data_IF_652604345736
#
_entry.id   IF_652604345736
#
_cell.length_a   1.000
_cell.length_b   1.000
_cell.length_c   1.000
_cell.angle_alpha   90.00
_cell.angle_beta   90.00
_cell.angle_gamma   90.00
#
_symmetry.space_group_name_H-M   'P 1'
#
loop_
_entity.id
_entity.type
_entity.pdbx_description
1 polymer ?
#
# COMPACT_ATOMS: atom_id res chain seq x y z
N UNK A 1 22.36 -14.24 18.36
CA UNK A 1 20.92 -14.16 18.17
C UNK A 1 20.77 -14.98 16.84
N UNK A 2 19.98 -15.99 16.80
CA UNK A 2 19.69 -16.33 15.73
C UNK A 2 18.88 -15.06 14.49
N UNK A 3 19.26 -15.68 13.24
CA UNK A 3 18.62 -14.63 12.11
C UNK A 3 16.65 -14.40 12.53
N UNK A 4 16.55 -15.37 12.51
CA UNK A 4 14.91 -15.17 13.01
C UNK A 4 14.45 -14.65 14.46
N UNK A 5 15.20 -14.79 15.44
CA UNK A 5 14.96 -13.48 16.45
C UNK A 5 14.91 -12.57 16.28
N UNK A 6 16.22 -12.03 15.27
CA UNK A 6 16.13 -10.52 14.83
C UNK A 6 15.38 -9.83 13.98
N UNK A 7 15.03 -10.87 13.09
CA UNK A 7 13.62 -10.72 12.34
C UNK A 7 12.38 -10.31 12.80
N UNK A 8 12.35 -11.02 14.02
CA UNK A 8 11.34 -10.79 14.67
C UNK A 8 11.06 -9.90 15.30
N UNK A 9 12.22 -9.37 15.82
CA UNK A 9 12.42 -8.31 16.61
C UNK A 9 11.83 -6.88 15.75
N UNK A 10 12.50 -6.81 14.78
CA UNK A 10 12.35 -5.72 13.40
C UNK A 10 10.81 -5.80 13.00
N UNK A 11 10.11 -6.66 13.01
CA UNK A 11 8.46 -6.87 12.58
C UNK A 11 7.90 -6.37 14.13
N UNK A 12 7.79 -6.42 15.05
CA UNK A 12 7.52 -6.23 16.38
C UNK A 12 8.01 -4.59 16.46
N UNK A 13 8.77 -4.13 16.43
CA UNK A 13 9.25 -2.61 16.30
C UNK A 13 8.27 -2.07 15.21
N UNK A 14 8.14 -2.18 14.24
CA UNK A 14 7.50 -2.04 12.87
C UNK A 14 6.02 -1.50 13.64
N UNK A 15 5.66 -2.51 13.71
CA UNK A 15 4.13 -2.95 14.08
C UNK A 15 3.59 -2.13 15.22
N UNK A 16 4.49 -1.64 16.15
CA UNK A 16 4.39 -0.92 17.26
C UNK A 16 4.40 0.32 17.09
N UNK A 17 4.95 1.21 15.82
CA UNK A 17 4.99 2.46 15.32
C UNK A 17 3.74 2.90 14.67
N UNK A 18 3.74 1.36 13.87
CA UNK A 18 2.74 1.67 12.91
C UNK A 18 1.22 1.68 13.63
N UNK A 19 1.00 0.95 15.33
CA UNK A 19 0.10 1.43 15.93
C UNK A 19 -0.10 2.69 16.58
N UNK A 20 1.12 3.19 16.93
CA UNK A 20 1.47 4.28 17.90
C UNK A 20 0.88 5.42 16.24
N UNK A 21 1.25 5.22 15.38
CA UNK A 21 0.67 6.23 13.87
C UNK A 21 -0.49 6.28 13.94
N UNK A 22 -1.02 5.12 13.85
CA UNK A 22 -2.74 4.83 13.61
C UNK A 22 -3.49 5.26 15.05
N UNK A 23 -3.21 5.22 15.88
CA UNK A 23 -4.10 5.79 17.32
C UNK A 23 -3.23 7.32 17.92
N UNK A 24 -2.79 7.93 16.64
CA UNK A 24 -2.18 9.36 16.68
C UNK A 24 -1.62 9.43 18.27
N UNK A 25 -0.47 8.31 18.50
CA UNK A 25 -0.05 8.53 19.95
C UNK A 25 1.58 8.72 19.18
N UNK A 26 2.72 9.54 20.42
CA UNK A 26 3.72 9.88 19.95
C UNK A 26 4.48 8.37 19.73
N UNK A 27 5.53 8.60 18.95
CA UNK A 27 6.24 7.66 18.23
C UNK A 27 7.18 6.93 19.68
N UNK A 28 7.24 5.64 20.49
CA UNK A 28 8.15 5.33 20.71
C UNK A 28 9.40 5.13 20.22
N UNK A 29 9.16 4.34 18.66
CA UNK A 29 10.14 3.91 18.21
C UNK A 29 11.07 5.00 17.46
N UNK A 30 12.01 4.82 16.94
CA UNK A 30 12.92 5.81 15.65
C UNK A 30 12.82 5.29 14.66
N UNK A 31 11.45 5.46 14.25
CA UNK A 31 10.98 5.32 12.64
C UNK A 31 11.25 6.53 12.18
N UNK A 32 11.64 6.72 11.48
CA UNK A 32 11.38 8.54 10.84
C UNK A 32 10.08 8.25 9.37
N UNK A 33 9.29 9.14 9.16
CA UNK A 33 8.58 9.38 8.03
C UNK A 33 7.19 8.23 8.24
N UNK A 34 7.31 7.68 9.34
CA UNK A 34 5.33 6.87 9.27
C UNK A 34 4.61 7.50 9.17
N UNK A 35 4.55 9.37 8.62
CA UNK A 35 3.32 9.49 7.91
C UNK A 35 3.16 9.00 6.30
N UNK A 36 3.79 9.58 6.17
CA UNK A 36 4.28 8.90 4.70
C UNK A 36 3.17 7.86 4.02
N UNK A 37 2.48 8.17 2.79
CA UNK A 37 1.39 7.67 2.46
C UNK A 37 1.79 5.73 1.79
N UNK A 38 2.54 5.56 1.79
CA UNK A 38 3.12 4.56 1.09
C UNK A 38 3.27 3.59 2.12
N UNK A 39 3.42 3.85 3.48
CA UNK A 39 3.87 3.23 4.90
C UNK A 39 3.52 2.14 5.04
N UNK A 40 2.20 2.18 5.22
CA UNK A 40 0.93 1.47 5.40
C UNK A 40 0.65 0.44 4.42
N UNK A 41 0.87 0.73 3.17
CA UNK A 41 0.82 -0.27 1.83
C UNK A 41 2.38 -0.88 2.23
N UNK A 42 3.40 -0.87 2.36
CA UNK A 42 4.68 -1.63 2.49
C UNK A 42 4.63 -2.54 4.04
N UNK A 43 3.62 -1.97 4.88
CA UNK A 43 3.75 -2.39 5.80
C UNK A 43 2.94 -4.10 5.86
N UNK A 44 1.95 -4.00 5.04
CA UNK A 44 1.41 -5.28 4.90
C UNK A 44 1.82 -6.57 3.59
N UNK A 45 2.59 -5.65 2.85
CA UNK A 45 3.46 -6.34 1.71
C UNK A 45 4.59 -6.77 2.93
N UNK A 46 5.58 -6.23 3.33
CA UNK A 46 6.04 -7.01 4.52
C UNK A 46 5.56 -8.00 5.59
N UNK A 47 4.15 -7.54 5.79
CA UNK A 47 3.62 -9.02 6.61
C UNK A 47 3.21 -9.62 5.86
N UNK A 48 2.84 -10.09 4.15
CA UNK A 48 2.97 -10.74 3.21
C UNK A 48 4.45 -11.69 3.42
N UNK A 49 5.27 -11.25 3.51
CA UNK A 49 6.44 -12.16 2.95
C UNK A 49 7.01 -12.90 4.45
N UNK A 50 6.37 -11.63 5.32
CA UNK A 50 6.64 -12.64 6.87
C UNK A 50 5.60 -13.96 7.09
N UNK A 51 4.31 -13.77 6.14
CA UNK A 51 3.66 -14.81 6.04
C UNK A 51 4.01 -16.32 5.10
N UNK A 52 5.00 -15.52 4.41
CA UNK A 52 5.82 -16.64 3.48
C UNK A 52 6.70 -17.76 4.29
N UNK A 53 7.39 -16.67 5.45
CA UNK A 53 8.73 -17.01 6.01
C UNK A 53 8.16 -18.44 7.19
N UNK A 54 7.10 -17.90 8.15
CA UNK A 54 6.89 -18.61 9.34
C UNK A 54 5.73 -19.46 8.99
N UNK A 55 4.37 -19.08 8.01
CA UNK A 55 3.52 -19.76 7.52
C UNK A 55 2.29 -19.31 7.68
N UNK A 56 1.17 -18.62 7.05
CA UNK A 56 -0.15 -17.93 7.33
C UNK A 56 -0.72 -18.03 8.33
N UNK A 57 -0.87 -19.05 9.27
CA UNK A 57 -1.16 -19.94 10.32
C UNK A 57 -0.39 -18.73 11.68
N UNK A 58 0.36 -18.70 11.56
CA UNK A 58 1.38 -18.13 12.36
C UNK A 58 1.44 -16.45 12.61
N UNK A 59 1.68 -16.11 10.96
CA UNK A 59 1.38 -14.97 10.73
C UNK A 59 0.14 -14.27 11.58
N UNK A 60 -1.03 -14.87 10.94
CA UNK A 60 -2.53 -14.16 11.55
C UNK A 60 -2.84 -14.42 12.91
N UNK A 61 -1.98 -15.42 13.40
CA UNK A 61 -2.07 -15.08 15.22
C UNK A 61 -1.30 -13.88 15.15
N UNK A 62 -0.38 -13.63 14.98
CA UNK A 62 0.63 -12.17 15.01
C UNK A 62 0.04 -11.19 14.53
N UNK A 63 -0.56 -11.25 13.33
CA UNK A 63 -0.82 -9.89 12.91
C UNK A 63 -1.81 -9.81 11.67
N UNK A 64 -2.68 -10.59 11.80
CA UNK A 64 -4.40 -10.32 11.24
C UNK A 64 -4.87 -9.45 12.17
N UNK A 65 -4.99 -9.11 13.41
CA UNK A 65 -5.82 -7.83 13.94
C UNK A 65 -4.81 -6.46 13.31
N UNK A 66 -3.76 -6.87 13.12
CA UNK A 66 -2.99 -5.21 12.37
C UNK A 66 -2.32 -5.12 10.72
N UNK A 67 -3.52 -6.15 10.51
CA UNK A 67 -3.49 -6.23 8.72
C UNK A 67 -5.39 -5.87 8.88
N UNK A 68 -6.04 -5.88 9.82
CA UNK A 68 -7.17 -5.52 9.67
C UNK A 68 -7.33 -3.80 9.89
N UNK A 69 -6.02 -3.59 10.60
CA UNK A 69 -6.53 -2.20 11.68
C UNK A 69 -5.98 -1.39 10.70
N UNK A 70 -5.04 -1.92 9.75
CA UNK A 70 -4.63 -0.99 8.59
C UNK A 70 -5.43 -0.99 7.66
N UNK A 71 -6.33 -1.92 7.05
CA UNK A 71 -7.36 -1.53 6.19
C UNK A 71 -8.33 -0.59 6.54
N UNK A 72 -8.83 -0.74 7.46
CA UNK A 72 -9.97 -0.30 8.46
C UNK A 72 -9.73 1.56 8.16
N UNK A 73 -8.34 1.69 8.77
CA UNK A 73 -7.60 3.24 8.84
C UNK A 73 -7.81 4.14 7.54
N UNK A 74 -7.26 2.79 6.37
CA UNK A 74 -7.28 3.59 4.82
C UNK A 74 -8.67 3.82 4.19
N UNK A 75 -9.54 2.49 4.86
CA UNK A 75 -11.03 2.72 4.05
C UNK A 75 -11.83 3.77 5.00
N UNK A 76 -11.91 4.01 6.13
CA UNK A 76 -12.15 5.39 6.81
C UNK A 76 -11.66 6.71 6.68
N UNK A 77 -10.76 6.89 5.85
CA UNK A 77 -9.96 7.99 5.25
C UNK A 77 -9.55 8.88 6.33
N UNK A 78 -8.49 8.06 6.77
CA UNK A 78 -7.76 8.72 8.21
C UNK A 78 -6.72 9.03 8.08
N UNK A 79 -5.78 8.53 7.12
CA UNK A 79 -4.52 8.97 6.47
C UNK A 79 -4.60 10.41 6.18
N UNK A 80 -3.44 11.21 6.89
CA UNK A 80 -4.17 12.61 6.51
C UNK A 80 -3.11 12.75 4.68
N UNK A 81 -3.07 11.80 3.91
CA UNK A 81 -2.08 12.05 2.62
C UNK A 81 -2.21 10.50 1.88
N UNK A 82 -3.28 9.64 2.28
CA UNK A 82 -4.02 8.46 1.35
C UNK A 82 -4.98 8.37 1.48
N UNK A 83 -5.98 8.60 0.37
CA UNK A 83 -7.47 9.33 0.71
C UNK A 83 -7.87 8.07 -0.09
N UNK A 84 -8.85 7.28 0.33
CA UNK A 84 -9.35 6.21 -0.90
C UNK A 84 -10.58 6.71 -2.00
N UNK A 85 -10.78 7.05 -3.43
CA UNK A 85 -11.83 7.53 -3.71
C UNK A 85 -13.04 6.42 -4.06
N UNK A 86 -13.53 6.93 -4.78
CA UNK A 86 -15.17 6.24 -4.95
C UNK A 86 -15.06 5.26 -6.25
N UNK A 87 -13.84 5.56 -6.67
CA UNK A 87 -12.95 4.46 -8.00
C UNK A 87 -12.51 3.02 -7.63
N UNK A 88 -12.49 3.25 -6.43
CA UNK A 88 -11.38 2.24 -5.00
C UNK A 88 -9.90 2.42 -5.34
N UNK A 89 -9.37 3.38 -6.23
CA UNK A 89 -8.15 3.80 -6.30
C UNK A 89 -7.58 4.64 -5.09
N UNK A 90 -6.64 4.63 -4.74
CA UNK A 90 -6.18 5.79 -3.56
C UNK A 90 -5.60 7.00 -4.21
N UNK A 91 -6.26 7.71 -3.60
CA UNK A 91 -5.39 9.05 -4.14
C UNK A 91 -4.21 10.15 -2.78
N UNK A 92 -3.04 10.08 -3.18
CA UNK A 92 -2.06 11.24 -2.82
C UNK A 92 -1.76 12.37 -3.15
N UNK A 93 -1.35 13.65 -2.37
CA UNK A 93 -1.36 15.04 -2.61
C UNK A 93 0.65 14.65 -2.75
N UNK A 94 1.23 15.48 -3.70
CA UNK A 94 2.43 15.48 -3.96
C UNK A 94 3.72 16.64 -4.11
N UNK A 95 2.47 17.41 -4.76
CA UNK A 95 2.73 19.09 -4.96
C UNK A 95 3.73 19.96 -4.32
N UNK A 96 3.61 19.86 -3.38
CA UNK A 96 4.68 20.46 -2.16
C UNK A 96 5.63 19.75 -1.51
N UNK A 97 5.45 18.44 -1.23
CA UNK A 97 5.91 17.50 -0.43
C UNK A 97 6.24 16.18 -1.57
N UNK A 98 7.42 15.48 -1.68
CA UNK A 98 7.25 14.49 -1.76
C UNK A 98 6.63 13.33 -1.05
N UNK A 99 6.29 12.50 -1.69
CA UNK A 99 5.03 10.78 -1.02
C UNK A 99 6.05 9.65 -1.20
N UNK A 100 6.39 9.85 -2.30
CA UNK A 100 7.32 8.31 -2.64
C UNK A 100 8.63 8.83 -2.34
N UNK A 101 9.18 7.05 -2.59
CA UNK A 101 10.96 6.68 -2.71
C UNK A 101 11.13 8.05 -3.99
N UNK A 102 10.38 8.69 -5.12
CA UNK A 102 11.36 9.27 -5.58
C UNK A 102 11.15 10.89 -4.93
N UNK A 103 11.83 10.86 -3.82
CA UNK A 103 12.08 12.36 -2.92
C UNK A 103 13.28 13.27 -2.92
N UNK A 104 14.16 13.48 -4.41
CA UNK A 104 14.71 14.25 -4.73
C UNK A 104 14.23 15.42 -4.63
N UNK A 105 14.57 16.75 -4.24
CA UNK A 105 14.18 17.70 -4.00
C UNK A 105 15.25 19.09 -4.47
N UNK A 106 14.15 19.86 -5.08
CA UNK A 106 15.31 21.35 -5.83
C UNK A 106 14.70 22.18 -5.32
N UNK A 107 14.99 23.46 -4.48
CA UNK A 107 14.72 24.80 -3.86
C UNK A 107 13.38 24.20 -3.33
N UNK A 108 13.30 23.35 -2.61
CA UNK A 108 12.48 22.73 -1.65
C UNK A 108 11.16 22.31 -1.77
N UNK A 109 10.98 21.94 -3.52
CA UNK A 109 10.03 21.05 -3.75
C UNK A 109 10.57 20.18 -4.25
N UNK A 110 9.42 19.07 -4.57
CA UNK A 110 9.87 18.09 -5.21
C UNK A 110 10.47 17.93 -6.79
N UNK A 111 10.89 17.70 -7.39
CA UNK A 111 11.67 16.98 -8.64
C UNK A 111 10.67 17.06 -9.47
N UNK A 112 10.04 15.66 -9.32
CA UNK A 112 8.93 15.00 -9.48
C UNK A 112 7.96 15.12 -8.78
N UNK A 113 6.62 16.14 -8.99
CA UNK A 113 5.74 16.29 -8.11
C UNK A 113 4.23 15.57 -8.53
N UNK A 114 4.83 14.34 -7.73
CA UNK A 114 4.09 12.94 -8.27
C UNK A 114 2.47 13.18 -7.41
N UNK A 115 1.60 13.46 -7.64
CA UNK A 115 0.81 13.77 -7.13
C UNK A 115 -0.85 12.88 -8.07
N UNK A 116 -2.03 12.61 -7.35
CA UNK A 116 -3.02 11.76 -7.71
C UNK A 116 -3.37 10.26 -7.65
N UNK A 117 -3.32 10.24 -8.77
CA UNK A 117 -3.15 8.64 -8.43
C UNK A 117 -1.87 7.70 -9.10
N UNK A 118 -1.04 7.30 -7.90
CA UNK A 118 0.23 6.54 -8.04
C UNK A 118 -0.08 5.02 -8.45
N UNK A 119 0.86 4.61 -9.35
CA UNK A 119 1.01 3.21 -10.07
C UNK A 119 1.21 2.66 -9.01
N UNK A 120 2.41 2.79 -8.29
CA UNK A 120 3.03 1.73 -7.26
C UNK A 120 2.13 1.87 -6.13
N UNK A 121 1.58 3.15 -6.10
CA UNK A 121 0.36 2.95 -4.40
C UNK A 121 -0.54 2.14 -4.85
N UNK A 122 -1.34 2.18 -6.17
CA UNK A 122 -2.38 1.54 -6.46
C UNK A 122 -2.18 -0.12 -6.89
N UNK A 123 -1.11 -0.45 -6.96
CA UNK A 123 -0.75 -1.78 -7.05
C UNK A 123 -0.15 -2.93 -5.80
N UNK A 124 0.29 -1.67 -4.85
CA UNK A 124 0.64 -2.32 -3.42
C UNK A 124 -1.13 -2.19 -2.92
N UNK A 125 -1.62 -1.35 -3.18
CA UNK A 125 -3.17 -1.36 -2.46
C UNK A 125 -3.98 -2.68 -2.77
N UNK A 126 -4.07 -2.83 -4.58
CA UNK A 126 -4.76 -4.46 -5.22
C UNK A 126 -3.63 -5.63 -4.27
N UNK A 127 -2.63 -5.71 -3.79
CA UNK A 127 -1.94 -6.66 -3.56
C UNK A 127 -2.68 -7.08 -2.08
N UNK A 128 -2.05 -5.42 -1.42
CA UNK A 128 -3.18 -5.19 0.21
C UNK A 128 -4.19 -6.19 -0.12
N UNK A 129 -5.08 -5.66 -0.55
CA UNK A 129 -6.56 -6.00 -0.25
C UNK A 129 -6.84 -7.73 -0.58
N UNK A 130 -6.12 -8.27 -2.00
CA UNK A 130 -6.09 -9.40 -2.61
C UNK A 130 -5.54 -10.42 -1.13
N UNK A 131 -4.13 -10.00 -0.35
CA UNK A 131 -3.87 -10.68 0.85
C UNK A 131 -4.42 -10.68 1.48
N UNK A 132 -5.15 -9.51 2.33
CA UNK A 132 -5.86 -9.53 3.51
C UNK A 132 -7.21 -10.26 3.52
N UNK A 133 -8.09 -9.92 2.34
CA UNK A 133 -9.09 -11.04 1.90
C UNK A 133 -8.89 -12.28 2.22
N UNK A 134 -7.92 -13.10 1.14
CA UNK A 134 -7.33 -14.10 1.53
C UNK A 134 -7.26 -14.70 2.62
N UNK A 135 -6.43 -14.02 3.88
CA UNK A 135 -5.89 -14.09 5.37
C UNK A 135 -7.73 -14.62 5.74
N UNK A 136 -8.27 -13.22 5.81
CA UNK A 136 -9.95 -13.08 6.59
C UNK A 136 -10.36 -14.72 5.99
N UNK A 137 -10.66 -15.17 4.40
CA UNK A 137 -11.24 -16.25 4.02
C UNK A 137 -10.67 -17.22 5.05
N UNK A 138 -9.30 -17.43 4.62
CA UNK A 138 -8.34 -19.00 5.35
C UNK A 138 -8.74 -18.99 7.13
N UNK A 139 -8.98 -17.79 7.97
CA UNK A 139 -9.31 -17.20 9.26
C UNK A 139 -10.15 -17.21 9.91
N UNK A 140 -11.13 -17.39 9.42
CA UNK A 140 -12.72 -17.10 9.90
C UNK A 140 -13.49 -15.77 9.35
N UNK A 141 -13.31 -14.94 9.05
CA UNK A 141 -14.19 -14.05 8.53
C UNK A 141 -14.51 -13.80 7.04
N UNK A 142 -15.66 -14.65 7.03
CA UNK A 142 -16.35 -14.84 5.46
C UNK A 142 -16.62 -14.12 4.86
N UNK A 143 -17.29 -12.41 6.14
CA UNK A 143 -17.97 -11.59 5.94
C UNK A 143 -17.21 -10.34 5.41
N UNK A 144 -16.32 -10.06 5.94
CA UNK A 144 -14.89 -9.39 5.93
C UNK A 144 -14.63 -9.81 4.62
N UNK A 145 -13.75 -10.85 4.22
CA UNK A 145 -13.18 -11.35 3.05
C UNK A 145 -14.26 -10.81 2.00
N UNK A 146 -15.54 -11.21 2.15
CA UNK A 146 -15.82 -10.77 0.78
C UNK A 146 -16.45 -9.19 0.10
N UNK A 147 -16.63 -8.40 1.53
CA UNK A 147 -16.34 -6.97 1.27
C UNK A 147 -14.81 -6.82 0.68
N UNK A 148 -13.83 -6.94 1.01
CA UNK A 148 -12.73 -6.80 0.73
C UNK A 148 -12.33 -7.22 -0.37
N UNK A 149 -12.66 -8.27 -1.29
CA UNK A 149 -12.60 -8.67 -2.04
C UNK A 149 -13.14 -7.25 -3.06
N UNK A 150 -14.87 -7.71 -3.25
CA UNK A 150 -15.29 -6.88 -3.76
C UNK A 150 -14.66 -5.42 -4.23
N UNK A 151 -13.56 -4.68 -2.94
CA UNK A 151 -13.11 -3.87 -3.06
C UNK A 151 -11.64 -3.84 -4.19
N UNK A 152 -11.44 -4.89 -4.44
CA UNK A 152 -10.47 -5.66 -4.79
C UNK A 152 -10.56 -5.58 -6.34
N UNK A 153 -11.64 -6.18 -6.27
CA UNK A 153 -12.50 -5.98 -8.01
C UNK A 153 -12.52 -4.81 -8.75
N UNK A 154 -12.89 -3.64 -7.64
CA UNK A 154 -13.28 -2.77 -8.34
C UNK A 154 -11.89 -1.74 -8.09
N UNK A 155 -11.02 -1.98 -7.66
CA UNK A 155 -9.80 -1.43 -7.43
C UNK A 155 -8.74 -1.86 -8.83
N UNK A 156 -8.82 -3.16 -9.48
CA UNK A 156 -8.55 -3.68 -10.30
C UNK A 156 -9.03 -3.69 -11.69
N UNK A 157 -10.42 -3.36 -11.77
CA UNK A 157 -10.68 -2.87 -12.89
C UNK A 157 -10.14 -1.26 -13.76
N UNK A 158 -10.87 -0.64 -11.91
CA UNK A 158 -10.04 0.94 -12.39
C UNK A 158 -8.51 1.14 -12.41
N UNK A 159 -7.22 0.49 -12.07
CA UNK A 159 -6.44 0.07 -11.89
C UNK A 159 -5.84 0.18 -13.94
N UNK A 160 -6.44 -0.82 -13.84
CA UNK A 160 -6.65 -1.20 -15.75
C UNK A 160 -6.93 -0.17 -16.34
N UNK A 161 -8.40 0.72 -16.16
CA UNK A 161 -8.84 1.59 -16.72
C UNK A 161 -8.05 3.08 -16.70
N UNK A 162 -7.43 3.58 -15.34
CA UNK A 162 -6.43 4.59 -14.85
C UNK A 162 -4.90 4.44 -15.86
N UNK A 163 -4.49 3.49 -15.17
CA UNK A 163 -3.22 3.51 -15.74
C UNK A 163 -2.41 2.77 -17.24
N UNK A 164 -3.32 1.64 -17.55
CA UNK A 164 -2.73 1.58 -18.96
C UNK A 164 -3.14 2.43 -20.03
N UNK A 165 -1.76 2.43 -21.00
CA UNK A 165 -2.14 3.51 -22.18
C UNK A 165 -2.10 2.61 -23.16
N UNK A 166 -1.96 3.23 -24.33
CA UNK A 166 -2.63 2.72 -25.75
C UNK A 166 -1.06 1.79 -26.22
N UNK A 167 -0.24 2.03 -25.72
CA UNK A 167 1.19 1.47 -25.80
C UNK A 167 1.29 0.20 -25.30
N UNK A 168 0.29 0.15 -24.71
CA UNK A 168 0.22 -1.51 -23.37
C UNK A 168 1.54 -1.11 -22.45
N UNK A 169 2.11 -0.16 -22.06
CA UNK A 169 2.54 0.05 -20.70
C UNK A 169 1.94 1.30 -19.72
N UNK A 170 2.15 1.43 -18.33
CA UNK A 170 1.68 2.26 -17.51
C UNK A 170 1.77 3.39 -17.21
N UNK A 171 0.60 4.84 -17.30
CA UNK A 171 1.10 5.96 -16.41
C UNK A 171 2.06 5.82 -15.62
N UNK A 172 2.93 6.78 -14.77
CA UNK A 172 3.34 6.29 -13.90
C UNK A 172 2.35 7.20 -12.62
N UNK A 173 2.00 8.10 -13.18
CA UNK A 173 0.74 8.60 -12.32
C UNK A 173 -0.22 9.50 -12.81
N UNK A 174 -1.42 9.51 -12.22
CA UNK A 174 -2.69 10.04 -12.93
C UNK A 174 -2.85 11.58 -12.06
N UNK A 175 -3.15 12.33 -12.53
CA UNK A 175 -3.83 13.37 -11.42
C UNK A 175 -5.14 13.41 -12.52
N UNK A 176 -6.41 13.35 -11.44
CA UNK A 176 -7.89 13.65 -12.06
C UNK A 176 -8.24 14.46 -13.50
N UNK A 177 -7.78 15.86 -13.09
CA UNK A 177 -8.02 16.87 -13.82
C UNK A 177 -6.99 17.54 -14.95
N UNK A 178 -5.84 16.75 -14.94
CA UNK A 178 -4.63 17.18 -15.43
C UNK A 178 -4.40 15.88 -16.25
N UNK A 179 -3.43 16.02 -17.22
CA UNK A 179 -2.38 14.79 -18.61
C UNK A 179 -1.72 13.36 -17.44
N UNK A 180 -2.21 12.69 -17.87
CA UNK A 180 -1.27 11.97 -17.22
C UNK A 180 0.19 11.54 -17.36
N UNK A 181 1.21 11.39 -16.60
CA UNK A 181 2.63 11.49 -16.43
C UNK A 181 3.07 10.11 -17.25
N UNK A 182 2.72 10.22 -18.84
CA UNK A 182 4.05 9.43 -20.23
C UNK A 182 5.47 8.96 -19.49
N UNK A 183 5.84 9.31 -18.56
CA UNK A 183 7.45 8.63 -18.31
C UNK A 183 7.58 7.60 -18.04
N UNK A 184 8.13 6.32 -18.61
CA UNK A 184 8.45 5.45 -18.22
C UNK A 184 9.29 5.42 -16.94
N UNK A 185 8.98 4.95 -16.35
CA UNK A 185 10.01 4.64 -14.94
C UNK A 185 9.74 4.01 -14.30
N UNK A 186 10.52 2.76 -13.56
CA UNK A 186 10.42 1.50 -12.85
C UNK A 186 9.35 1.15 -12.04
N UNK A 187 8.63 2.29 -11.55
CA UNK A 187 7.63 2.38 -10.64
C UNK A 187 6.76 1.25 -11.35
N UNK A 188 6.21 1.11 -12.51
CA UNK A 188 5.49 0.22 -13.21
C UNK A 188 5.74 -1.36 -13.33
N UNK A 189 6.82 -1.47 -12.39
CA UNK A 189 7.40 -3.02 -11.96
C UNK A 189 6.55 -3.85 -10.81
N UNK A 190 6.30 -2.72 -10.19
CA UNK A 190 5.70 -3.00 -9.56
C UNK A 190 4.51 -3.74 -8.98
N UNK A 191 3.41 -2.94 -10.67
CA UNK A 191 2.19 -3.73 -10.91
C UNK A 191 2.42 -5.61 -11.61
N UNK A 192 3.24 -5.75 -11.75
CA UNK A 192 3.54 -7.33 -12.20
C UNK A 192 4.68 -8.07 -10.88
N UNK A 193 5.38 -7.19 -9.66
CA UNK A 193 5.90 -8.06 -9.47
C UNK A 193 5.35 -8.68 -7.64
N UNK A 194 4.13 -7.84 -7.40
CA UNK A 194 3.53 -8.49 -6.31
C UNK A 194 2.98 -9.75 -6.85
N UNK A 195 2.85 -10.62 -5.74
CA UNK A 195 2.26 -12.04 -5.63
C UNK A 195 0.34 -11.71 -6.57
N UNK A 196 0.24 -10.57 -5.56
CA UNK A 196 -1.49 -10.04 -7.06
C UNK A 196 -1.44 -8.92 -7.27
N UNK A 197 -1.20 -9.15 -8.74
CA UNK A 197 -1.20 -8.42 -9.96
C UNK A 197 -2.40 -7.68 -10.50
N UNK A 198 -2.69 -6.54 -10.46
CA UNK A 198 -4.23 -5.79 -11.31
C UNK A 198 -4.02 -6.36 -12.27
N UNK A 199 -3.05 -6.36 -12.73
CA UNK A 199 -3.32 -6.78 -14.98
C UNK A 199 -2.98 -8.41 -14.96
N UNK A 200 -3.87 -8.51 -16.05
CA UNK A 200 -3.64 -9.93 -16.47
C UNK A 200 -2.58 -10.39 -16.91
N UNK A 201 -2.10 -11.43 -16.76
CA UNK A 201 -1.18 -12.38 -17.12
C UNK A 201 -1.42 -12.53 -18.56
#
# INVERSE_FOLDING_TARGET
IEEEDYFELVMETAARGLYEFMEGKPLTVKIYEMEQPDVLLWAVWAIQQYAKYVGREKCNRKYGKLLYDILQYIVSDKHPNLQLRQNGLLYSEGKDHAVTWMNSTANGRPVVPRTGYIVEFNALWYNALKFCASMAAEYGDQTFAAEIEKRAELCGSSFVDTFVNEYGYLFDYVEPLDSPDWSVRPNMIFAVAFDYSPLSQ
#
